data_IF_713446729096
#
_entry.id   IF_713446729096
#
_cell.length_a   1.000
_cell.length_b   1.000
_cell.length_c   1.000
_cell.angle_alpha   90.00
_cell.angle_beta   90.00
_cell.angle_gamma   90.00
#
_symmetry.space_group_name_H-M   'P 1'
#
loop_
_entity.id
_entity.type
_entity.pdbx_description
1 polymer ?
#
# COMPACT_ATOMS: atom_id res chain seq x y z
N UNK A 1 -0.02 -10.09 -12.69
CA UNK A 1 0.27 -8.75 -12.30
C UNK A 1 1.82 -8.58 -11.79
N UNK A 2 2.25 -7.61 -11.68
CA UNK A 2 3.10 -8.16 -10.96
C UNK A 2 3.03 -6.94 -9.35
N UNK A 3 1.65 -5.94 -9.50
CA UNK A 3 1.67 -5.73 -8.84
C UNK A 3 0.98 -6.22 -7.43
N UNK A 4 0.12 -7.56 -7.75
CA UNK A 4 -0.43 -8.11 -6.83
C UNK A 4 0.74 -9.41 -5.92
N UNK A 5 1.67 -9.62 -7.03
CA UNK A 5 2.75 -9.96 -6.87
C UNK A 5 3.70 -9.36 -5.63
N UNK A 6 4.22 -8.31 -5.75
CA UNK A 6 4.46 -7.39 -5.11
C UNK A 6 3.92 -6.80 -3.69
N UNK A 7 2.54 -6.76 -3.68
CA UNK A 7 1.76 -6.59 -2.90
C UNK A 7 1.89 -7.50 -1.57
N UNK A 8 1.61 -8.57 -2.51
CA UNK A 8 1.62 -9.90 -1.30
C UNK A 8 3.04 -9.62 -0.51
N UNK A 9 4.16 -9.79 -1.37
CA UNK A 9 5.27 -10.16 -0.78
C UNK A 9 5.43 -8.87 0.31
N UNK A 10 4.78 -7.66 0.10
CA UNK A 10 5.23 -6.43 1.20
C UNK A 10 4.28 -6.63 2.83
N UNK A 11 3.16 -7.69 1.87
CA UNK A 11 2.09 -7.96 3.25
C UNK A 11 2.03 -8.89 3.75
N UNK A 12 2.92 -9.99 3.08
CA UNK A 12 2.91 -10.89 3.68
C UNK A 12 2.98 -11.53 5.19
N UNK A 13 3.34 -10.41 6.18
CA UNK A 13 3.65 -11.04 7.68
C UNK A 13 2.93 -10.55 8.37
N UNK A 14 1.46 -10.02 7.64
CA UNK A 14 0.05 -9.60 8.24
C UNK A 14 -0.88 -9.76 7.58
N UNK A 15 -0.71 -11.21 6.88
CA UNK A 15 -1.78 -12.21 5.98
C UNK A 15 -3.14 -12.43 6.67
N UNK A 16 -2.60 -12.72 7.88
CA UNK A 16 -4.01 -13.46 8.85
C UNK A 16 -4.78 -12.46 9.40
N UNK A 17 -3.97 -10.76 9.53
CA UNK A 17 -5.03 -10.05 9.21
C UNK A 17 -5.45 -9.36 8.80
N UNK A 18 -5.04 -9.81 7.48
CA UNK A 18 -5.86 -8.86 6.29
C UNK A 18 -7.17 -9.34 5.50
N UNK A 19 -8.23 -8.47 5.74
CA UNK A 19 -9.29 -9.07 4.74
C UNK A 19 -9.57 -8.79 3.46
N UNK A 20 -9.17 -7.57 3.20
CA UNK A 20 -8.82 -7.42 1.46
C UNK A 20 -8.04 -6.05 1.35
N UNK A 21 -7.48 -6.02 0.06
CA UNK A 21 -6.59 -4.88 -0.52
C UNK A 21 -7.49 -4.33 -1.61
N UNK A 22 -7.05 -3.00 -1.52
CA UNK A 22 -8.04 -2.38 -2.86
C UNK A 22 -6.61 -1.70 -3.11
N UNK A 23 -6.44 -1.49 -4.01
CA UNK A 23 -5.27 -0.54 -5.28
C UNK A 23 -6.01 -0.09 -6.32
N UNK A 24 -5.70 1.57 -5.65
CA UNK A 24 -6.27 2.01 -6.95
C UNK A 24 -5.01 3.30 -7.74
N UNK A 25 -5.30 2.83 -8.57
CA UNK A 25 -3.96 3.93 -9.61
C UNK A 25 -4.21 4.70 -10.17
N UNK A 26 -3.93 6.03 -10.13
CA UNK A 26 -4.25 6.83 -10.85
C UNK A 26 -3.34 7.42 -12.00
N UNK A 27 -3.52 7.96 -13.24
CA UNK A 27 -2.74 8.71 -13.96
C UNK A 27 -3.00 10.12 -14.42
N UNK A 28 -2.19 10.80 -14.41
CA UNK A 28 -2.55 12.83 -14.66
C UNK A 28 -1.22 12.95 -15.37
N UNK A 29 -1.77 13.87 -16.26
CA UNK A 29 -0.67 14.98 -17.01
C UNK A 29 -0.03 15.46 -15.69
N UNK A 30 1.51 15.41 -16.02
CA UNK A 30 2.23 16.34 -14.72
C UNK A 30 2.74 17.25 -15.38
N UNK A 31 3.59 17.85 -14.69
CA UNK A 31 4.20 19.16 -15.75
C UNK A 31 5.28 18.70 -16.83
N UNK A 32 5.92 19.25 -17.89
CA UNK A 32 6.64 18.96 -18.86
C UNK A 32 5.98 17.71 -19.74
N UNK A 33 4.70 17.66 -19.53
CA UNK A 33 4.59 16.37 -20.40
C UNK A 33 4.22 15.02 -19.95
N UNK A 34 4.92 15.23 -18.67
CA UNK A 34 5.42 13.74 -17.83
C UNK A 34 3.95 13.21 -17.34
N UNK A 35 3.79 11.73 -17.41
CA UNK A 35 2.59 11.36 -16.64
C UNK A 35 2.83 11.51 -15.27
N UNK A 36 1.99 11.30 -13.95
CA UNK A 36 2.20 11.37 -12.63
C UNK A 36 1.39 10.31 -12.36
N UNK A 37 1.38 9.55 -11.71
CA UNK A 37 0.93 8.63 -11.07
C UNK A 37 0.65 8.29 -9.46
N UNK A 38 -0.20 8.23 -9.18
CA UNK A 38 -0.69 8.03 -7.72
C UNK A 38 -1.59 7.00 -7.63
N UNK A 39 -1.48 5.99 -6.59
CA UNK A 39 -1.33 5.21 -6.05
C UNK A 39 -2.16 5.32 -4.76
N UNK A 40 -3.77 4.72 -4.62
CA UNK A 40 -4.23 4.88 -2.99
C UNK A 40 -4.35 3.24 -3.04
N UNK A 41 -3.36 2.53 -1.96
CA UNK A 41 -4.10 1.39 -1.25
C UNK A 41 -4.71 1.27 -0.19
N UNK A 42 -5.35 0.91 0.42
CA UNK A 42 -6.33 0.37 1.59
C UNK A 42 -6.42 -1.13 2.09
N UNK A 43 -6.30 -1.17 3.01
CA UNK A 43 -6.17 -2.43 3.89
C UNK A 43 -7.37 -2.82 4.85
N UNK A 44 -8.01 -3.90 4.12
CA UNK A 44 -8.92 -3.72 4.98
C UNK A 44 -8.83 -5.01 6.23
N UNK A 45 -8.81 -4.68 7.62
CA UNK A 45 -8.42 -5.54 8.75
C UNK A 45 -9.22 -6.56 9.16
N UNK A 46 -8.74 -7.45 9.89
CA UNK A 46 -9.90 -8.79 10.53
C UNK A 46 -9.52 -8.53 12.10
N UNK A 47 -10.05 -8.60 12.88
CA UNK A 47 -11.20 -7.82 12.98
C UNK A 47 -12.42 -7.03 11.87
N UNK A 48 -11.48 -6.32 12.53
CA UNK A 48 -12.04 -4.01 12.09
C UNK A 48 -10.83 -3.60 11.66
N UNK A 49 -11.29 -2.81 11.25
CA UNK A 49 -10.63 -1.89 10.84
C UNK A 49 -9.65 -1.52 9.29
N UNK A 50 -9.38 -0.50 8.96
CA UNK A 50 -8.20 -0.26 7.93
C UNK A 50 -7.35 0.72 8.01
N UNK A 51 -6.39 0.35 7.08
CA UNK A 51 -5.31 1.75 6.77
C UNK A 51 -5.32 1.55 5.49
N UNK A 52 -4.54 2.67 5.00
CA UNK A 52 -4.69 3.11 4.16
C UNK A 52 -3.55 4.70 3.95
N UNK A 53 -3.60 4.36 2.85
CA UNK A 53 -2.16 5.61 2.24
C UNK A 53 -2.09 5.83 0.90
N UNK A 54 -1.36 6.79 0.26
CA UNK A 54 -1.90 7.26 -0.73
C UNK A 54 0.15 7.85 -0.98
N UNK A 55 0.37 7.20 -2.26
CA UNK A 55 2.15 7.87 -2.92
C UNK A 55 1.80 8.05 -4.18
N UNK A 56 2.71 9.15 -4.26
CA UNK A 56 3.04 9.03 -6.23
C UNK A 56 4.33 8.87 -6.52
N UNK A 57 4.50 8.65 -7.41
CA UNK A 57 5.61 8.83 -8.62
C UNK A 57 5.69 9.33 -9.96
N UNK A 58 6.09 9.21 -10.92
CA UNK A 58 6.52 8.77 -12.73
C UNK A 58 6.53 7.67 -12.87
N UNK A 59 6.37 6.81 -11.72
CA UNK A 59 6.79 5.68 -12.53
C UNK A 59 5.57 4.72 -11.67
N UNK A 60 4.54 3.86 -12.74
CA UNK A 60 3.70 3.62 -11.95
C UNK A 60 4.17 2.23 -10.78
N UNK A 61 4.78 1.47 -11.45
CA UNK A 61 5.38 0.89 -10.61
C UNK A 61 5.87 0.86 -9.03
N UNK A 62 6.86 2.14 -8.84
CA UNK A 62 7.50 2.99 -7.97
C UNK A 62 5.88 3.22 -6.86
N UNK A 63 4.97 4.30 -7.50
CA UNK A 63 4.02 4.41 -7.01
C UNK A 63 3.53 3.01 -5.87
N UNK A 64 2.96 2.40 -6.76
CA UNK A 64 2.66 1.30 -5.87
C UNK A 64 3.61 0.68 -4.64
N UNK A 65 4.86 0.69 -4.99
CA UNK A 65 5.69 0.17 -4.10
C UNK A 65 5.98 1.15 -2.71
N UNK A 66 5.76 2.82 -3.13
CA UNK A 66 5.68 3.42 -2.14
C UNK A 66 4.87 3.69 -1.20
N UNK A 67 3.60 3.45 -2.29
CA UNK A 67 2.07 2.96 -1.24
C UNK A 67 2.36 2.05 -0.04
N UNK A 68 3.06 0.92 -0.93
CA UNK A 68 2.97 -0.16 0.02
C UNK A 68 4.25 -0.04 1.00
N UNK A 69 5.30 0.74 1.25
CA UNK A 69 5.68 1.02 1.96
C UNK A 69 5.08 1.51 3.50
N UNK A 70 3.98 2.64 2.52
CA UNK A 70 3.71 3.72 3.73
C UNK A 70 2.34 2.49 4.59
N UNK A 71 1.78 1.91 4.00
CA UNK A 71 0.90 0.53 4.20
C UNK A 71 1.89 0.04 5.47
N UNK A 72 2.53 -0.60 5.10
CA UNK A 72 3.83 -1.48 5.93
C UNK A 72 3.68 -1.06 7.31
N UNK A 73 4.31 0.55 7.01
CA UNK A 73 4.13 1.19 8.04
C UNK A 73 3.34 1.13 9.08
N UNK A 74 2.09 1.72 8.70
CA UNK A 74 0.92 1.94 9.28
C UNK A 74 0.42 0.21 9.88
N UNK A 75 0.86 -0.48 8.82
CA UNK A 75 -0.04 -1.83 9.43
C UNK A 75 1.27 -2.39 10.70
N UNK A 76 2.27 -2.15 11.09
CA UNK A 76 3.36 -2.21 11.89
C UNK A 76 3.08 -1.42 13.08
N UNK A 77 2.95 -0.13 13.00
CA UNK A 77 2.34 0.29 14.09
C UNK A 77 0.83 -0.22 14.98
N UNK A 78 -0.41 -0.35 13.74
CA UNK A 78 -1.70 -0.91 14.03
C UNK A 78 -1.76 -2.33 14.99
N UNK A 79 -1.07 -3.42 14.15
CA UNK A 79 -1.18 -4.83 14.42
C UNK A 79 0.42 -5.15 15.30
N UNK A 80 1.10 -3.87 16.05
CA UNK A 80 2.58 -4.61 16.38
C UNK A 80 1.98 -5.34 17.41
N UNK A 81 2.63 -6.30 17.68
CA UNK A 81 2.41 -7.44 19.02
C UNK A 81 2.93 -6.31 20.46
N UNK A 82 1.83 -6.70 21.52
CA UNK A 82 2.22 -6.15 22.21
C UNK A 82 3.68 -6.54 22.84
N UNK A 83 5.07 -6.56 22.87
CA UNK A 83 5.78 -7.00 23.24
C UNK A 83 6.66 -5.75 24.32
N UNK A 84 6.66 -6.38 24.41
CA UNK A 84 6.80 -5.74 25.96
C UNK A 84 7.93 -5.86 25.60
N UNK A 85 8.47 -4.78 25.22
CA UNK A 85 9.47 -4.78 25.36
C UNK A 85 9.79 -4.27 25.95
#
# INVERSE_FOLDING_TARGET
MHAEKLLQRVLEPYTRRIDSIEVKLEASAGAAGRSDYRCTLTVKLLPVGSVQAEAGDFDDILAIYRAADKVNFLLEQRLRPAKKQ
#
